data_IF_549667205120
#
_entry.id   IF_549667205120
#
_cell.length_a   1.000
_cell.length_b   1.000
_cell.length_c   1.000
_cell.angle_alpha   90.00
_cell.angle_beta   90.00
_cell.angle_gamma   90.00
#
_symmetry.space_group_name_H-M   'P 1'
#
loop_
_entity.id
_entity.type
_entity.pdbx_description
1 polymer ?
#
# COMPACT_ATOMS: atom_id res chain seq x y z
N UNK A 1 -32.07 -23.14 -21.78
CA UNK A 1 -32.25 -22.29 -20.22
C UNK A 1 -31.02 -21.87 -19.79
N UNK A 2 -31.84 -20.44 -19.54
CA UNK A 2 -31.31 -19.43 -18.69
C UNK A 2 -31.25 -19.53 -17.22
N UNK A 3 -30.01 -19.90 -16.44
CA UNK A 3 -29.80 -19.66 -15.29
C UNK A 3 -30.38 -17.97 -14.86
N UNK A 4 -31.12 -17.93 -14.11
CA UNK A 4 -31.77 -16.48 -12.96
C UNK A 4 -30.78 -15.88 -12.31
N UNK A 5 -29.37 -15.31 -11.74
CA UNK A 5 -28.88 -14.87 -11.00
C UNK A 5 -30.06 -13.99 -10.31
N UNK A 6 -30.44 -14.25 -8.94
CA UNK A 6 -31.03 -13.26 -8.02
C UNK A 6 -29.91 -12.17 -7.28
N UNK A 7 -30.83 -11.19 -8.19
CA UNK A 7 -30.06 -9.43 -7.72
C UNK A 7 -30.94 -8.98 -6.25
N UNK A 8 -30.27 -8.81 -5.27
CA UNK A 8 -30.69 -8.41 -4.49
C UNK A 8 -31.19 -7.11 -4.67
N UNK A 9 -32.35 -6.22 -4.51
CA UNK A 9 -32.67 -5.34 -4.82
C UNK A 9 -32.16 -4.24 -4.27
N UNK A 10 -32.11 -4.30 -2.59
CA UNK A 10 -31.33 -3.75 -1.71
C UNK A 10 -29.87 -2.76 -2.46
N UNK A 11 -29.02 -3.06 -2.95
CA UNK A 11 -27.98 -2.46 -3.93
C UNK A 11 -28.23 -1.09 -4.78
N UNK A 12 -29.52 -1.14 -5.15
CA UNK A 12 -30.25 0.39 -6.02
C UNK A 12 -30.11 1.42 -5.06
N UNK A 13 -30.36 1.85 -3.69
CA UNK A 13 -31.01 2.73 -3.71
C UNK A 13 -29.76 3.88 -3.00
N UNK A 14 -28.29 3.63 -2.97
CA UNK A 14 -27.27 4.40 -2.70
C UNK A 14 -26.81 4.52 -4.07
N UNK A 15 -26.94 4.53 -4.69
CA UNK A 15 -26.48 4.39 -6.00
C UNK A 15 -26.72 5.56 -7.00
N UNK A 16 -27.68 6.73 -6.63
CA UNK A 16 -28.30 7.95 -7.54
C UNK A 16 -27.93 9.83 -7.08
N UNK A 17 -27.27 9.59 -6.04
CA UNK A 17 -26.73 10.89 -5.99
C UNK A 17 -25.14 11.12 -5.72
N UNK A 18 -24.68 11.14 -6.86
CA UNK A 18 -23.40 11.71 -6.88
C UNK A 18 -22.60 11.56 -8.15
N UNK A 19 -23.86 13.14 -9.09
CA UNK A 19 -23.27 13.55 -9.86
C UNK A 19 -23.35 15.19 -9.18
N UNK A 20 -21.91 15.67 -9.25
CA UNK A 20 -21.47 16.85 -9.89
C UNK A 20 -20.30 16.95 -9.73
N UNK A 21 -19.56 18.01 -10.21
CA UNK A 21 -18.51 18.61 -10.79
C UNK A 21 -17.39 18.82 -9.76
N UNK A 22 -16.41 18.30 -10.43
CA UNK A 22 -14.54 18.77 -10.33
C UNK A 22 -14.23 19.69 -10.26
N UNK A 23 -13.53 20.28 -9.74
CA UNK A 23 -12.16 21.71 -10.16
C UNK A 23 -10.89 21.29 -9.45
N UNK A 24 -10.15 21.60 -9.98
CA UNK A 24 -8.49 22.35 -9.57
C UNK A 24 -8.85 22.52 -8.16
N UNK A 25 -6.99 22.08 -7.85
CA UNK A 25 -6.11 22.51 -7.14
C UNK A 25 -5.26 21.59 -6.11
N UNK A 26 -3.99 21.35 -6.90
CA UNK A 26 -2.91 20.57 -6.00
C UNK A 26 -3.03 21.90 -4.74
N UNK A 27 -3.46 21.76 -3.30
CA UNK A 27 -2.89 22.66 -2.40
C UNK A 27 -3.63 22.11 -1.45
N UNK A 28 -2.33 21.53 -0.70
CA UNK A 28 -2.53 21.57 0.79
C UNK A 28 -2.85 19.95 1.45
N UNK A 29 -2.05 18.97 1.34
CA UNK A 29 -2.16 17.94 1.94
C UNK A 29 -1.82 18.77 3.56
N UNK A 30 -2.59 18.93 4.13
CA UNK A 30 -2.00 18.87 5.67
C UNK A 30 -1.43 18.42 6.01
N UNK A 31 -0.05 18.31 7.14
CA UNK A 31 0.72 17.01 7.25
C UNK A 31 0.52 16.79 8.89
N UNK A 32 -0.87 17.26 9.76
CA UNK A 32 -0.99 16.95 10.99
C UNK A 32 -2.09 15.91 10.97
N UNK A 33 -2.77 15.33 10.33
CA UNK A 33 -4.24 14.48 10.68
C UNK A 33 -4.22 12.86 9.78
N UNK A 34 -4.23 12.21 9.86
CA UNK A 34 -4.59 11.33 8.68
C UNK A 34 -5.53 11.36 7.54
N UNK A 35 -5.76 10.72 6.62
CA UNK A 35 -6.22 10.59 5.25
C UNK A 35 -7.42 9.37 5.75
N UNK A 36 -8.81 9.98 5.71
CA UNK A 36 -9.63 9.56 5.61
C UNK A 36 -10.56 9.30 4.24
N UNK A 37 -10.37 8.19 4.00
CA UNK A 37 -11.33 7.79 2.20
C UNK A 37 -12.55 7.60 2.76
N UNK A 38 -13.30 8.07 1.99
CA UNK A 38 -14.71 8.27 1.37
C UNK A 38 -15.07 7.12 0.73
N UNK A 39 -16.57 6.66 1.24
CA UNK A 39 -16.42 5.31 0.54
C UNK A 39 -16.64 5.68 -1.32
N UNK A 40 -16.92 6.65 -1.71
CA UNK A 40 -16.97 6.72 -3.19
C UNK A 40 -14.90 6.82 -3.62
N UNK A 41 -14.26 7.21 -2.76
CA UNK A 41 -12.95 6.75 -3.17
C UNK A 41 -12.39 5.55 -2.88
N UNK A 42 -13.22 4.70 -1.54
CA UNK A 42 -13.13 3.13 -1.98
C UNK A 42 -13.56 2.54 -2.70
N UNK A 43 -15.10 3.01 -3.07
CA UNK A 43 -15.38 1.87 -4.91
C UNK A 43 -14.71 2.41 -5.54
N UNK A 44 -14.17 3.18 -5.96
CA UNK A 44 -13.19 3.84 -7.22
C UNK A 44 -11.94 2.72 -6.97
N UNK A 45 -11.13 2.70 -5.96
CA UNK A 45 -10.41 2.09 -5.30
C UNK A 45 -10.37 0.74 -5.81
N UNK A 46 -11.38 -0.17 -5.34
CA UNK A 46 -12.01 -1.53 -6.18
C UNK A 46 -11.63 -1.84 -7.58
N UNK A 47 -11.95 -0.84 -8.24
CA UNK A 47 -11.87 -0.55 -9.57
C UNK A 47 -10.62 -0.82 -9.97
N UNK A 48 -9.75 -0.23 -9.42
CA UNK A 48 -8.18 -0.59 -9.86
C UNK A 48 -7.59 -2.06 -9.72
N UNK A 49 -8.25 -3.18 -9.40
CA UNK A 49 -7.80 -4.55 -9.15
C UNK A 49 -7.92 -5.05 -11.02
N UNK A 50 -8.53 -4.28 -11.42
CA UNK A 50 -8.88 -4.42 -13.15
C UNK A 50 -8.35 -3.86 -14.48
N UNK A 51 -7.46 -2.70 -13.78
CA UNK A 51 -6.49 -1.73 -14.28
C UNK A 51 -5.03 -2.24 -14.90
N UNK A 52 -5.03 -2.10 -15.74
CA UNK A 52 -3.64 -2.36 -16.45
C UNK A 52 -2.40 -2.21 -15.53
N UNK A 53 -2.18 -0.87 -14.91
CA UNK A 53 -1.29 -0.44 -13.97
C UNK A 53 -1.32 -1.33 -12.84
N UNK A 54 -2.34 -2.00 -12.21
CA UNK A 54 -2.09 -3.16 -11.27
C UNK A 54 -1.78 -4.47 -11.42
N UNK A 55 -2.56 -5.22 -12.88
CA UNK A 55 -1.75 -5.93 -12.91
C UNK A 55 -0.52 -5.99 -13.40
N UNK A 56 0.44 -5.12 -13.92
CA UNK A 56 1.97 -4.53 -13.82
C UNK A 56 2.29 -4.79 -12.95
N UNK A 57 2.06 -3.97 -11.73
CA UNK A 57 2.66 -3.57 -10.58
C UNK A 57 2.53 -4.79 -9.87
N UNK A 58 1.51 -5.85 -10.05
CA UNK A 58 1.38 -7.10 -9.27
C UNK A 58 2.15 -8.07 -10.33
N UNK A 59 2.23 -8.20 -11.24
CA UNK A 59 3.70 -8.95 -12.15
C UNK A 59 5.14 -8.29 -11.79
N UNK A 60 5.06 -7.51 -11.39
CA UNK A 60 6.21 -7.40 -10.80
C UNK A 60 6.74 -7.64 -9.48
N UNK A 61 5.47 -7.22 -8.21
CA UNK A 61 5.33 -7.20 -7.15
C UNK A 61 5.79 -8.72 -6.64
N UNK A 62 5.27 -9.70 -7.07
CA UNK A 62 5.39 -10.90 -6.80
C UNK A 62 6.43 -12.11 -6.49
N UNK A 63 7.82 -11.19 -6.31
CA UNK A 63 8.88 -11.45 -5.98
C UNK A 63 9.60 -10.67 -4.71
N UNK A 64 8.87 -10.12 -3.52
CA UNK A 64 9.03 -8.91 -3.08
C UNK A 64 10.02 -9.58 -1.54
N UNK A 65 10.09 -10.58 -1.78
CA UNK A 65 11.22 -11.80 -0.11
C UNK A 65 13.05 -11.12 -0.73
N UNK A 66 13.38 -10.87 -0.54
CA UNK A 66 15.16 -11.25 -0.54
C UNK A 66 16.16 -10.89 -1.47
N UNK A 67 15.70 -9.97 -2.32
CA UNK A 67 16.85 -9.38 -3.29
C UNK A 67 16.26 -10.29 -4.48
N UNK A 68 15.50 -11.22 -4.95
CA UNK A 68 15.70 -12.19 -5.64
C UNK A 68 15.57 -11.24 -6.73
N UNK A 69 14.84 -10.25 -7.41
CA UNK A 69 14.72 -9.37 -8.24
C UNK A 69 14.92 -8.16 -7.60
N UNK A 70 15.68 -7.59 -7.89
CA UNK A 70 15.75 -5.95 -7.92
C UNK A 70 15.32 -5.23 -8.98
N UNK A 71 15.37 -5.98 -10.21
CA UNK A 71 14.67 -5.16 -11.02
C UNK A 71 13.44 -4.77 -11.58
N UNK A 72 12.75 -5.99 -10.82
CA UNK A 72 11.14 -6.05 -11.00
C UNK A 72 10.85 -5.27 -9.68
N UNK A 73 11.24 -5.10 -8.42
CA UNK A 73 11.28 -4.50 -7.31
C UNK A 73 11.11 -2.86 -7.66
N UNK A 74 12.76 -2.27 -8.32
CA UNK A 74 12.12 -0.82 -8.64
C UNK A 74 11.47 -0.73 -9.77
N UNK A 75 11.11 -1.14 -10.82
CA UNK A 75 9.92 -1.44 -11.95
C UNK A 75 8.46 -1.34 -11.03
N UNK A 76 8.15 -2.37 -9.94
CA UNK A 76 6.68 -2.34 -9.11
C UNK A 76 7.23 -0.75 -8.16
N UNK A 77 7.46 -0.82 -7.43
CA UNK A 77 8.21 0.66 -6.78
C UNK A 77 8.05 2.07 -8.17
N UNK A 78 8.22 2.09 -9.42
CA UNK A 78 8.18 3.02 -10.10
C UNK A 78 7.30 2.78 -10.72
N UNK A 79 6.06 2.10 -11.23
CA UNK A 79 4.72 1.75 -11.43
C UNK A 79 4.00 2.54 -10.25
N UNK A 80 3.87 2.32 -8.81
CA UNK A 80 3.34 2.58 -8.24
C UNK A 80 3.56 3.77 -7.55
N UNK A 81 4.72 4.41 -7.70
CA UNK A 81 4.71 6.02 -7.73
C UNK A 81 4.11 7.19 -8.72
N UNK A 82 4.42 6.25 -10.09
CA UNK A 82 3.94 7.09 -11.20
C UNK A 82 2.08 7.18 -11.36
N UNK A 83 1.59 6.38 -10.42
CA UNK A 83 0.00 6.35 -10.21
C UNK A 83 -0.71 6.50 -9.08
N UNK A 84 -1.02 7.77 -9.05
CA UNK A 84 -1.37 8.18 -7.68
C UNK A 84 -2.56 7.32 -7.01
N UNK A 85 -3.76 6.70 -7.89
CA UNK A 85 -4.87 5.66 -7.75
C UNK A 85 -4.54 4.69 -7.21
N UNK A 86 -2.98 3.98 -7.74
CA UNK A 86 -2.93 2.60 -7.46
C UNK A 86 -2.17 2.52 -5.96
N UNK A 87 -1.55 3.66 -5.96
CA UNK A 87 -0.87 3.95 -4.61
C UNK A 87 -1.71 3.99 -3.68
N UNK A 88 -2.57 4.78 -3.62
CA UNK A 88 -3.83 5.05 -2.75
C UNK A 88 -4.39 3.70 -2.22
N UNK A 89 -4.87 2.81 -3.37
CA UNK A 89 -5.40 1.44 -3.36
C UNK A 89 -4.82 0.82 -2.00
N UNK A 90 -3.19 0.75 -2.75
CA UNK A 90 -2.69 0.00 -2.19
C UNK A 90 -2.21 -0.11 -0.27
N UNK A 91 -2.25 1.55 -0.14
CA UNK A 91 -2.49 1.88 1.20
C UNK A 91 -3.70 1.60 1.80
N UNK A 92 -4.37 1.88 1.03
CA UNK A 92 -6.05 1.20 1.84
C UNK A 92 -6.05 -0.09 1.75
N UNK A 93 -5.65 -0.74 1.10
CA UNK A 93 -5.37 -2.34 1.10
C UNK A 93 -4.37 -2.95 2.26
N UNK A 94 -3.40 -1.48 2.75
CA UNK A 94 -2.82 -2.00 4.15
C UNK A 94 -3.37 -1.26 5.28
N UNK A 95 -3.53 0.00 5.33
CA UNK A 95 -4.16 0.33 6.74
C UNK A 95 -5.41 0.57 6.52
N UNK A 96 -6.28 0.08 5.96
CA UNK A 96 -7.45 0.23 5.51
C UNK A 96 -8.35 1.78 5.36
N UNK A 97 -9.53 2.64 5.89
CA UNK A 97 -10.11 3.59 5.53
C UNK A 97 -9.08 4.92 6.27
N UNK A 98 -8.89 4.41 7.18
CA UNK A 98 -7.84 5.85 7.72
C UNK A 98 -6.28 5.12 7.68
N UNK A 99 -5.70 5.75 6.78
CA UNK A 99 -4.56 5.86 6.18
C UNK A 99 -3.27 6.75 6.99
N UNK A 100 -2.68 6.55 7.75
CA UNK A 100 -2.33 7.28 8.69
C UNK A 100 -0.65 8.45 7.72
N UNK A 101 -0.10 9.41 8.08
CA UNK A 101 0.36 9.98 7.45
C UNK A 101 2.20 9.52 7.51
N UNK A 102 2.27 9.12 9.14
CA UNK A 102 3.34 9.06 9.65
C UNK A 102 3.32 6.91 10.27
N UNK A 103 4.10 5.82 9.97
CA UNK A 103 4.34 4.90 10.49
C UNK A 103 5.27 4.27 10.76
N UNK A 104 4.97 3.44 12.26
CA UNK A 104 5.87 2.54 12.95
C UNK A 104 6.50 1.92 11.90
N UNK A 105 7.74 1.54 11.47
CA UNK A 105 8.15 0.38 10.30
C UNK A 105 8.90 -0.70 11.67
N UNK A 106 9.30 -1.61 10.96
CA UNK A 106 9.87 -2.91 11.81
C UNK A 106 11.15 -3.28 10.69
N UNK A 107 11.85 -3.57 11.35
CA UNK A 107 13.33 -4.18 10.14
C UNK A 107 14.11 -5.01 11.21
N UNK A 108 13.60 -6.02 9.98
CA UNK A 108 14.52 -7.51 10.82
C UNK A 108 15.85 -7.00 10.51
N UNK A 109 17.45 -7.00 11.07
CA UNK A 109 18.52 -6.89 10.80
C UNK A 109 18.76 -5.13 10.39
N UNK A 110 19.93 -5.06 10.45
CA UNK A 110 20.43 -3.70 10.10
C UNK A 110 20.06 -3.22 8.54
N UNK A 111 20.39 -1.77 8.54
CA UNK A 111 20.33 -1.55 6.91
C UNK A 111 22.13 -0.57 7.22
N UNK A 112 22.12 -1.42 5.88
CA UNK A 112 23.83 -0.64 5.03
C UNK A 112 22.81 0.78 4.97
N UNK A 113 23.69 2.18 4.90
CA UNK A 113 22.62 3.12 4.81
C UNK A 113 22.60 3.49 3.00
N UNK A 114 23.23 2.46 2.30
CA UNK A 114 23.32 2.49 0.69
C UNK A 114 21.92 2.22 0.12
N UNK A 115 20.90 1.55 0.50
CA UNK A 115 19.71 0.99 -0.48
C UNK A 115 18.61 2.30 0.05
N UNK A 116 18.52 2.68 -1.11
CA UNK A 116 17.43 3.63 -2.09
C UNK A 116 15.44 3.73 -1.67
N UNK A 117 15.73 2.34 -1.41
CA UNK A 117 14.30 1.11 -0.91
C UNK A 117 14.89 0.53 -0.17
N UNK A 118 14.22 0.02 1.16
CA UNK A 118 13.74 -1.14 2.00
C UNK A 118 12.75 -1.46 2.55
N UNK A 119 12.95 -2.98 2.57
CA UNK A 119 11.90 -3.79 3.08
C UNK A 119 11.63 -3.46 4.57
N UNK A 120 10.68 -3.38 4.55
CA UNK A 120 9.66 -3.37 6.23
C UNK A 120 8.93 -4.46 6.35
N UNK A 121 8.30 -3.89 8.10
CA UNK A 121 7.04 -4.55 8.27
C UNK A 121 6.45 -3.32 9.22
N UNK A 122 5.07 -3.52 8.72
CA UNK A 122 3.95 -2.46 9.86
C UNK A 122 3.32 -2.71 10.62
N UNK A 123 3.78 -4.07 11.18
CA UNK A 123 3.42 -5.00 12.18
C UNK A 123 4.69 -5.52 12.85
N UNK A 124 4.86 -5.44 14.40
CA UNK A 124 5.85 -6.22 14.91
C UNK A 124 5.98 -7.41 15.18
N UNK A 125 4.81 -8.26 15.18
CA UNK A 125 4.26 -9.88 15.01
C UNK A 125 4.99 -10.15 13.96
N UNK A 126 4.73 -9.37 12.61
CA UNK A 126 4.88 -9.80 11.47
C UNK A 126 6.76 -9.87 10.99
N UNK A 127 6.85 -8.92 11.73
CA UNK A 127 8.74 -8.83 11.78
C UNK A 127 9.06 -10.20 12.93
N UNK A 128 8.45 -10.00 13.87
CA UNK A 128 9.33 -11.08 14.50
C UNK A 128 9.08 -12.47 14.12
N UNK A 129 7.66 -12.84 13.59
CA UNK A 129 8.16 -14.13 12.50
C UNK A 129 8.66 -13.73 11.46
N UNK A 130 9.49 -13.23 10.50
CA UNK A 130 10.38 -13.36 9.96
C UNK A 130 12.11 -13.23 10.31
N UNK A 131 12.19 -12.66 11.90
CA UNK A 131 13.26 -12.81 12.39
C UNK A 131 13.50 -13.98 12.77
N UNK A 132 12.64 -14.73 13.49
CA UNK A 132 12.12 -16.71 13.63
C UNK A 132 12.57 -17.16 12.87
N UNK A 133 12.44 -17.10 11.84
CA UNK A 133 12.07 -17.68 10.37
C UNK A 133 13.83 -17.83 9.41
N UNK A 134 14.50 -16.88 10.20
CA UNK A 134 15.65 -16.45 9.26
C UNK A 134 17.27 -16.62 10.38
N UNK A 135 16.53 -16.62 11.59
CA UNK A 135 17.78 -16.64 12.66
C UNK A 135 18.37 -15.48 12.84
N UNK A 136 18.01 -14.30 12.67
CA UNK A 136 17.98 -12.99 12.68
C UNK A 136 18.25 -12.39 14.07
N UNK A 137 19.02 -11.58 14.96
CA UNK A 137 18.85 -11.77 16.36
C UNK A 137 18.46 -10.08 16.97
N UNK A 138 18.33 -9.26 16.33
CA UNK A 138 17.26 -7.91 16.40
C UNK A 138 16.43 -7.75 15.03
N UNK A 139 15.31 -6.86 15.35
CA UNK A 139 14.19 -6.08 15.05
C UNK A 139 14.57 -4.75 15.46
N UNK A 140 14.74 -3.33 14.67
CA UNK A 140 14.92 -2.07 14.84
C UNK A 140 13.43 -1.63 14.54
N UNK A 141 13.14 -0.51 15.28
CA UNK A 141 12.09 0.65 15.09
C UNK A 141 12.79 1.56 13.74
N UNK A 142 11.75 2.18 12.99
CA UNK A 142 11.85 3.49 12.23
C UNK A 142 10.76 3.95 11.93
N UNK A 143 10.85 5.07 11.84
CA UNK A 143 9.38 6.32 11.49
C UNK A 143 9.23 6.41 9.93
N UNK A 144 8.63 6.28 9.43
CA UNK A 144 8.47 6.65 7.31
C UNK A 144 6.90 7.78 7.79
N UNK A 145 7.65 8.49 6.58
CA UNK A 145 6.12 8.97 6.09
C UNK A 145 5.18 8.41 5.02
N UNK A 146 4.48 8.32 4.43
CA UNK A 146 3.46 7.33 4.28
C UNK A 146 3.55 7.36 2.53
N UNK A 147 3.93 9.09 2.29
CA UNK A 147 4.08 9.02 0.82
C UNK A 147 5.38 8.03 0.56
N UNK A 148 6.67 7.72 0.99
CA UNK A 148 7.45 7.02 1.00
C UNK A 148 7.64 5.71 1.43
N UNK A 149 6.32 4.95 1.25
CA UNK A 149 6.38 3.90 1.77
C UNK A 149 5.12 3.00 0.58
N UNK A 150 5.40 1.74 -0.01
CA UNK A 150 5.03 1.36 -0.53
C UNK A 150 4.59 -0.16 -0.26
N UNK A 151 3.13 -0.55 0.05
CA UNK A 151 2.93 -1.29 0.67
C UNK A 151 2.99 -2.95 -0.65
N UNK A 152 3.09 -3.88 -0.11
CA UNK A 152 3.09 -5.06 -0.30
C UNK A 152 1.65 -5.76 -0.54
N UNK A 153 1.70 -6.44 -2.08
CA UNK A 153 0.45 -7.38 -1.81
C UNK A 153 0.66 -8.78 -1.47
N UNK A 154 1.94 -8.92 -0.44
CA UNK A 154 2.36 -10.47 -0.29
C UNK A 154 1.78 -10.83 0.82
N UNK A 155 0.27 -9.55 1.38
CA UNK A 155 -0.50 -10.82 2.80
C UNK A 155 0.83 -10.56 3.70
N UNK A 156 1.94 -10.92 3.80
CA UNK A 156 2.46 -10.92 4.54
C UNK A 156 3.03 -8.88 5.65
N UNK A 157 1.93 -8.20 5.84
CA UNK A 157 2.58 -6.75 6.32
C UNK A 157 3.85 -6.32 5.67
N UNK A 158 4.71 -6.76 4.83
CA UNK A 158 5.74 -6.00 4.27
C UNK A 158 5.54 -4.74 3.29
N UNK A 159 6.34 -4.36 3.39
CA UNK A 159 6.27 -2.92 2.59
C UNK A 159 7.92 -1.86 2.35
N UNK A 160 8.28 -1.78 1.20
CA UNK A 160 9.34 -0.71 0.79
C UNK A 160 9.14 0.69 1.16
N UNK A 161 10.13 0.65 1.87
CA UNK A 161 10.23 2.24 2.44
C UNK A 161 11.61 3.05 2.45
N UNK A 162 11.42 4.16 1.78
CA UNK A 162 12.53 5.27 1.51
C UNK A 162 12.28 6.29 2.58
N UNK A 163 13.68 6.84 2.74
CA UNK A 163 13.81 8.22 3.71
C UNK A 163 13.16 7.68 5.05
N UNK A 164 13.38 6.27 5.69
CA UNK A 164 12.94 6.42 6.96
C UNK A 164 14.23 6.81 7.88
N UNK A 165 13.82 7.32 9.24
CA UNK A 165 14.04 7.50 10.63
C UNK A 165 14.46 6.50 11.64
N UNK A 166 15.06 6.27 12.53
CA UNK A 166 15.48 5.42 12.84
C UNK A 166 15.12 5.99 14.62
N UNK A 167 13.98 4.96 15.38
CA UNK A 167 14.04 5.53 16.55
C UNK A 167 13.79 4.44 17.77
#
# INVERSE_FOLDING_TARGET
>A
MIKKKYYCKECKKYHILQTDIGKKHLHNIDTTKPKLLTNDEINELYKIEDSVDYKLFNKYSYKWLGGIDPAGRDMAIHIANSNRKLKQYLHFRQFGKKIPRKVTLYRVGGIENNYKWSSFWTNYGAAKAYQKRFGVNRIYKYEGTINNIIPSLSGSEEVFAKNVKKI
#
